data_IF_804849918927
#
_entry.id   IF_804849918927
#
_cell.length_a   1.000
_cell.length_b   1.000
_cell.length_c   1.000
_cell.angle_alpha   90.00
_cell.angle_beta   90.00
_cell.angle_gamma   90.00
#
_symmetry.space_group_name_H-M   'P 1'
#
loop_
_entity.id
_entity.type
_entity.pdbx_description
1 polymer ?
#
# COMPACT_ATOMS: atom_id res chain seq x y z
N UNK A 1 -5.49 -6.99 8.63
CA UNK A 1 -5.74 -5.94 8.47
C UNK A 1 -4.99 -4.82 9.46
N UNK A 2 -4.20 -3.68 9.54
CA UNK A 2 -3.71 -3.06 11.01
C UNK A 2 -4.13 -1.60 10.07
N UNK A 3 -5.18 -0.69 10.59
CA UNK A 3 -5.25 0.70 10.18
C UNK A 3 -4.47 1.50 11.27
N UNK A 4 -4.01 2.38 11.01
CA UNK A 4 -3.89 3.58 11.90
C UNK A 4 -3.77 5.20 11.83
N UNK A 5 -4.12 6.16 12.33
CA UNK A 5 -4.48 7.05 11.71
C UNK A 5 -3.36 8.35 12.83
N UNK A 6 -3.05 9.15 12.15
CA UNK A 6 -2.58 10.58 12.85
C UNK A 6 -2.52 11.61 12.06
N UNK A 7 -2.80 12.66 12.28
CA UNK A 7 -3.14 13.94 11.85
C UNK A 7 -3.43 14.04 10.31
N UNK A 8 -4.28 13.09 9.83
CA UNK A 8 -5.10 13.17 8.53
C UNK A 8 -3.35 12.03 7.62
N UNK A 9 -2.57 11.33 8.16
CA UNK A 9 -2.16 10.43 7.49
C UNK A 9 -2.56 9.15 8.05
N UNK A 10 -2.80 8.27 7.05
CA UNK A 10 -3.52 6.88 7.28
C UNK A 10 -2.29 5.99 6.93
N UNK A 11 -1.94 4.93 7.90
CA UNK A 11 -0.84 3.95 7.50
C UNK A 11 -1.69 2.52 7.66
N UNK A 12 -1.39 1.85 6.30
CA UNK A 12 -2.02 0.45 6.53
C UNK A 12 -1.34 -0.66 6.06
N UNK A 13 -0.86 -1.71 6.78
CA UNK A 13 -0.30 -2.88 6.77
C UNK A 13 -1.31 -3.81 6.35
N UNK A 14 -0.57 -4.71 5.37
CA UNK A 14 -1.07 -6.29 4.45
C UNK A 14 -0.26 -7.25 4.70
N UNK A 15 -0.48 -8.54 5.45
CA UNK A 15 0.17 -9.52 5.04
C UNK A 15 0.23 -10.59 3.55
N UNK A 16 0.34 -10.44 2.89
CA UNK A 16 0.81 -11.00 1.88
C UNK A 16 0.39 -12.59 1.73
N UNK A 17 -0.06 -13.36 1.25
CA UNK A 17 0.38 -14.98 1.00
C UNK A 17 1.57 -14.91 -0.08
N UNK A 18 1.47 -16.25 0.03
CA UNK A 18 3.10 -16.79 -0.93
C UNK A 18 2.68 -16.29 -2.45
N UNK A 19 1.42 -16.38 -2.86
CA UNK A 19 1.12 -16.42 -4.34
C UNK A 19 1.79 -14.42 -5.18
N UNK A 20 1.16 -13.52 -3.45
CA UNK A 20 1.07 -12.47 -3.88
C UNK A 20 2.52 -11.97 -3.26
N UNK A 21 3.37 -12.58 -2.56
CA UNK A 21 4.61 -12.41 -2.47
C UNK A 21 5.56 -12.28 -3.73
N UNK A 22 5.40 -13.65 -4.26
CA UNK A 22 6.00 -14.15 -5.73
C UNK A 22 5.88 -13.06 -6.66
N UNK A 23 4.59 -12.10 -6.86
CA UNK A 23 4.27 -11.16 -7.54
C UNK A 23 5.02 -10.22 -6.94
N UNK A 24 4.36 -9.82 -5.94
CA UNK A 24 5.23 -8.43 -6.05
C UNK A 24 7.09 -8.15 -5.93
N UNK A 25 7.78 -9.50 -5.71
CA UNK A 25 8.91 -9.51 -5.45
C UNK A 25 9.67 -9.90 -6.98
N UNK A 26 8.60 -9.84 -7.74
CA UNK A 26 9.16 -9.67 -9.40
C UNK A 26 8.92 -8.53 -10.30
N UNK A 27 8.16 -7.64 -9.71
CA UNK A 27 8.01 -6.79 -10.08
C UNK A 27 8.44 -5.47 -10.06
N UNK A 28 8.95 -4.20 -10.89
CA UNK A 28 9.59 -2.96 -10.54
C UNK A 28 8.80 -1.96 -9.51
N UNK A 29 9.66 -1.14 -9.22
CA UNK A 29 9.16 -0.42 -7.69
C UNK A 29 8.29 0.73 -8.64
N UNK A 30 7.94 0.83 -9.89
CA UNK A 30 7.06 1.64 -10.13
C UNK A 30 5.57 1.05 -10.12
N UNK A 31 5.72 0.17 -10.74
CA UNK A 31 4.55 -1.07 -10.98
C UNK A 31 3.99 -1.81 -9.63
N UNK A 32 5.19 -1.51 -8.51
CA UNK A 32 4.55 -1.99 -6.72
C UNK A 32 3.74 -0.39 -6.82
N UNK A 33 4.51 0.61 -6.68
CA UNK A 33 3.89 1.65 -6.12
C UNK A 33 2.34 1.76 -6.96
N UNK A 34 2.27 1.46 -8.37
CA UNK A 34 0.35 1.82 -8.97
C UNK A 34 0.16 0.76 -8.49
N UNK A 35 0.08 -1.06 -8.52
CA UNK A 35 -0.60 -1.81 -7.50
C UNK A 35 -1.03 -1.41 -5.99
N UNK A 36 -0.05 -0.54 -5.46
CA UNK A 36 -0.34 -0.89 -4.20
C UNK A 36 -1.00 0.91 -4.20
N UNK A 37 -1.23 1.73 -5.18
CA UNK A 37 -2.67 2.89 -5.37
C UNK A 37 -3.17 2.25 -5.48
N UNK A 38 -3.67 1.44 -6.49
CA UNK A 38 -4.80 0.52 -6.66
C UNK A 38 -5.35 -0.13 -5.83
N UNK A 39 -4.94 -0.84 -4.81
CA UNK A 39 -5.41 -1.48 -3.44
C UNK A 39 -5.94 -0.49 -2.76
N UNK A 40 -4.87 1.14 -2.71
CA UNK A 40 -5.44 2.01 -1.85
C UNK A 40 -7.17 2.40 -2.24
N UNK A 41 -6.85 2.34 -3.57
CA UNK A 41 -8.62 2.98 -3.75
C UNK A 41 -9.92 2.07 -3.42
N UNK A 42 -9.46 1.00 -3.25
CA UNK A 42 -10.48 0.11 -2.52
C UNK A 42 -10.80 0.62 -1.31
N UNK A 43 -9.99 1.14 -0.63
CA UNK A 43 -9.99 1.54 0.89
C UNK A 43 -10.51 2.96 0.76
N UNK A 44 -9.79 3.91 0.12
CA UNK A 44 -9.85 5.34 0.36
C UNK A 44 -10.50 5.94 -0.89
N UNK A 45 -11.23 6.61 -1.20
CA UNK A 45 -11.45 7.49 -2.79
C UNK A 45 -10.42 8.38 -3.24
N UNK A 46 -9.75 7.64 -4.43
CA UNK A 46 -8.56 7.96 -4.69
C UNK A 46 -8.15 9.65 -5.32
N UNK A 47 -9.59 10.61 -4.78
CA UNK A 47 -9.30 12.13 -4.73
C UNK A 47 -8.80 12.63 -3.61
N UNK A 48 -8.94 11.71 -2.78
CA UNK A 48 -8.74 11.98 -1.05
C UNK A 48 -7.37 11.76 -1.11
N UNK A 49 -6.98 10.86 -1.88
CA UNK A 49 -5.31 10.55 -1.74
C UNK A 49 -4.28 11.84 -2.08
N UNK A 50 -3.78 12.43 -1.39
CA UNK A 50 -2.58 13.52 -1.79
C UNK A 50 -1.43 12.55 -2.28
N UNK A 51 -0.72 11.92 -1.08
CA UNK A 51 0.28 11.66 -1.05
C UNK A 51 0.00 10.04 -0.86
N UNK A 52 0.70 9.39 -1.02
CA UNK A 52 0.96 7.75 -1.26
C UNK A 52 2.85 7.51 -1.29
N UNK A 53 3.22 6.90 -0.08
CA UNK A 53 4.15 5.85 -0.11
C UNK A 53 4.16 3.87 0.03
N UNK A 54 4.78 3.55 -0.79
CA UNK A 54 4.44 1.98 -0.40
C UNK A 54 5.83 1.27 0.12
N UNK A 55 5.72 0.30 0.74
CA UNK A 55 7.14 -0.22 1.63
C UNK A 55 6.67 -1.76 1.22
N UNK A 56 7.70 -2.39 1.10
CA UNK A 56 7.61 -3.83 1.26
C UNK A 56 8.51 -4.74 1.61
N UNK A 57 8.66 -5.54 2.89
CA UNK A 57 9.49 -6.00 3.48
C UNK A 57 9.85 -7.70 3.55
N UNK A 58 9.09 -8.10 2.03
CA UNK A 58 9.02 -9.37 2.18
C UNK A 58 8.01 -10.69 2.48
N UNK A 59 7.63 -10.04 3.51
CA UNK A 59 6.24 -10.61 4.08
C UNK A 59 4.88 -9.91 4.15
N UNK A 60 5.36 -8.34 4.34
CA UNK A 60 3.87 -7.39 3.96
C UNK A 60 4.07 -6.32 3.44
N UNK A 61 3.36 -5.85 3.02
CA UNK A 61 3.28 -4.20 2.18
C UNK A 61 2.60 -3.33 3.07
N UNK A 62 3.32 -2.08 3.48
CA UNK A 62 2.73 -0.82 4.52
C UNK A 62 2.66 0.30 3.07
N UNK A 63 1.40 0.77 3.30
CA UNK A 63 0.64 1.99 2.74
C UNK A 63 0.84 2.74 3.64
N UNK A 64 1.47 4.42 3.76
CA UNK A 64 1.49 5.55 4.24
C UNK A 64 0.76 6.86 2.99
N UNK A 65 -0.49 7.16 3.40
CA UNK A 65 -0.85 7.76 2.89
C UNK A 65 -1.75 9.41 3.57
N UNK A 66 -1.67 10.42 2.69
CA UNK A 66 -1.99 11.53 3.66
C UNK A 66 -3.52 11.72 2.59
N UNK A 67 -4.67 12.15 3.72
CA UNK A 67 -5.68 12.64 3.22
C UNK A 67 -6.34 14.25 3.45
#
# INVERSE_FOLDING_TARGET
>A
MELTEFKGLISVTFALSEQEQKHVSGISTSDFLQLSRSKLTELVQPDLVREAVADYDGDKVKLIFSI
#
